data_IF_866809581902
#
_entry.id   IF_866809581902
#
_cell.length_a   1.000
_cell.length_b   1.000
_cell.length_c   1.000
_cell.angle_alpha   90.00
_cell.angle_beta   90.00
_cell.angle_gamma   90.00
#
_symmetry.space_group_name_H-M   'P 1'
#
loop_
_entity.id
_entity.type
_entity.pdbx_description
1 polymer ?
#
# COMPACT_ATOMS: atom_id res chain seq x y z
N UNK A 1 22.37 15.18 -4.43
CA UNK A 1 21.51 14.96 -3.45
C UNK A 1 21.82 13.70 -3.67
N UNK A 2 21.69 12.78 -2.76
CA UNK A 2 21.60 11.17 -2.68
C UNK A 2 19.52 10.97 -2.69
N UNK A 3 19.21 9.92 -3.27
CA UNK A 3 17.53 9.56 -3.04
C UNK A 3 17.97 8.23 -2.55
N UNK A 4 16.88 8.25 -1.98
CA UNK A 4 16.65 6.38 -1.39
C UNK A 4 16.59 5.48 -3.07
N UNK A 5 17.24 4.81 -3.06
CA UNK A 5 16.60 3.44 -3.76
C UNK A 5 15.28 2.90 -4.23
N UNK A 6 14.76 2.31 -4.96
CA UNK A 6 13.68 1.84 -4.82
C UNK A 6 13.18 0.51 -3.82
N UNK A 7 14.71 -0.15 -3.39
CA UNK A 7 14.06 -0.97 -2.39
C UNK A 7 14.08 -0.32 -1.26
N UNK A 8 15.26 0.84 -0.77
CA UNK A 8 15.09 1.85 0.56
C UNK A 8 13.21 2.19 0.19
N UNK A 9 13.22 2.64 -0.52
CA UNK A 9 11.52 3.14 -0.56
C UNK A 9 10.62 2.26 -0.26
N UNK A 10 10.57 1.03 -0.65
CA UNK A 10 9.63 0.00 -0.29
C UNK A 10 9.98 -0.04 1.17
N UNK A 11 10.97 -0.42 1.96
CA UNK A 11 11.36 -0.30 3.24
C UNK A 11 10.37 0.75 4.23
N UNK A 12 11.07 1.81 3.41
CA UNK A 12 10.53 2.99 4.28
C UNK A 12 8.94 3.08 4.34
N UNK A 13 8.05 2.50 3.06
CA UNK A 13 6.94 2.48 3.32
C UNK A 13 6.68 1.63 4.17
N UNK A 14 6.91 0.35 4.34
CA UNK A 14 6.86 -0.58 5.23
C UNK A 14 6.91 -0.05 6.82
N UNK A 15 8.26 0.52 7.13
CA UNK A 15 8.07 1.64 8.35
C UNK A 15 7.07 2.48 8.63
N UNK A 16 6.19 2.95 7.71
CA UNK A 16 5.26 4.10 7.52
C UNK A 16 4.24 4.00 7.84
N UNK A 17 3.84 2.71 7.33
CA UNK A 17 2.65 1.76 7.82
C UNK A 17 2.55 1.39 8.83
N UNK A 18 2.89 0.49 9.23
CA UNK A 18 3.57 -0.05 10.39
C UNK A 18 3.04 1.22 11.78
N UNK A 19 4.11 2.10 11.32
CA UNK A 19 3.76 3.14 12.98
C UNK A 19 2.28 4.20 12.28
N UNK A 20 1.72 3.57 11.33
CA UNK A 20 0.63 4.54 11.21
C UNK A 20 0.66 5.99 10.88
N UNK A 21 1.62 6.58 10.21
CA UNK A 21 2.09 7.70 9.93
C UNK A 21 1.37 7.90 8.64
N UNK A 22 0.31 8.31 7.81
CA UNK A 22 -0.42 8.56 6.80
C UNK A 22 -0.19 9.63 5.90
N UNK A 23 0.76 10.72 6.98
CA UNK A 23 1.37 12.19 6.03
C UNK A 23 2.57 11.27 5.49
N UNK A 24 3.63 10.95 6.23
CA UNK A 24 4.40 10.36 5.79
C UNK A 24 4.82 9.11 4.27
N UNK A 25 3.32 8.58 4.74
CA UNK A 25 3.13 7.51 3.60
C UNK A 25 2.94 8.57 2.62
N UNK A 26 1.94 9.27 2.63
CA UNK A 26 1.85 9.97 1.09
C UNK A 26 2.52 10.74 0.67
N UNK A 27 4.12 11.24 1.56
CA UNK A 27 4.99 11.90 1.20
C UNK A 27 5.97 11.44 0.08
N UNK A 28 5.71 9.92 0.44
CA UNK A 28 6.75 8.91 -0.18
C UNK A 28 6.10 8.87 -1.66
N UNK A 29 4.97 9.56 -2.24
CA UNK A 29 5.13 9.57 -3.54
C UNK A 29 5.04 10.87 -4.16
N UNK A 30 5.67 10.76 -5.70
CA UNK A 30 5.73 12.35 -6.16
C UNK A 30 4.09 12.90 -6.52
N UNK A 31 4.33 14.23 -6.41
CA UNK A 31 2.90 15.36 -6.82
C UNK A 31 1.98 14.25 -7.79
N UNK A 32 2.25 13.82 -8.75
CA UNK A 32 1.46 13.25 -9.75
C UNK A 32 0.97 11.55 -9.54
N UNK A 33 1.76 11.26 -8.32
CA UNK A 33 1.94 9.83 -8.00
C UNK A 33 0.41 9.10 -8.50
N UNK A 34 0.39 7.70 -8.24
CA UNK A 34 -1.00 6.47 -8.45
C UNK A 34 -0.93 5.70 -8.01
N UNK A 35 -2.19 5.31 -7.16
CA UNK A 35 -2.57 4.17 -6.30
C UNK A 35 -3.62 3.61 -7.60
N UNK A 36 -3.38 2.36 -8.15
CA UNK A 36 -4.19 1.53 -9.07
C UNK A 36 -4.70 -0.03 -7.89
N UNK A 37 -6.29 0.31 -8.06
CA UNK A 37 -6.69 -1.24 -7.35
C UNK A 37 -6.68 -2.17 -8.40
N UNK A 38 -6.66 -3.08 -8.98
CA UNK A 38 -7.39 -3.42 -10.03
C UNK A 38 -8.30 -4.28 -10.00
N UNK A 39 -8.47 -4.88 -9.03
CA UNK A 39 -9.58 -6.07 -8.54
C UNK A 39 -10.29 -5.34 -7.00
N UNK A 40 -10.27 -3.76 -6.83
CA UNK A 40 -10.79 -2.90 -5.78
C UNK A 40 -12.10 -3.45 -5.56
N UNK A 41 -13.04 -4.13 -5.82
CA UNK A 41 -13.92 -4.51 -5.58
C UNK A 41 -15.01 -3.22 -5.12
N UNK A 42 -15.87 -3.53 -3.95
CA UNK A 42 -16.74 -2.66 -3.67
C UNK A 42 -16.47 -1.75 -2.60
N UNK A 43 -15.50 -2.42 -1.88
CA UNK A 43 -15.00 -1.41 -0.57
C UNK A 43 -13.47 -0.64 -0.26
N UNK A 44 -13.18 -1.02 -2.12
CA UNK A 44 -11.78 -0.34 -2.15
C UNK A 44 -11.91 0.57 -3.50
N UNK A 45 -11.36 1.78 -3.40
CA UNK A 45 -11.32 2.44 -4.21
C UNK A 45 -10.51 1.66 -5.58
N UNK A 46 -11.12 2.09 -6.88
CA UNK A 46 -10.27 1.24 -8.51
C UNK A 46 -9.16 2.20 -8.53
N UNK A 47 -8.74 3.99 -8.20
CA UNK A 47 -7.76 4.64 -8.58
C UNK A 47 -7.97 5.49 -7.44
N UNK A 48 -6.36 5.69 -7.20
CA UNK A 48 -6.45 7.29 -6.82
C UNK A 48 -4.96 8.27 -7.70
N UNK A 49 -5.62 9.09 -8.34
CA UNK A 49 -4.94 9.93 -8.89
C UNK A 49 -3.99 11.19 -7.89
N UNK A 50 -3.23 11.07 -7.43
CA UNK A 50 -2.01 12.14 -7.43
C UNK A 50 -1.89 12.37 -6.50
N UNK A 51 -0.75 12.96 -5.23
CA UNK A 51 -0.03 12.52 -4.03
C UNK A 51 -1.54 13.06 -2.72
N UNK A 52 -2.14 14.06 -3.18
CA UNK A 52 -3.94 14.61 -2.58
C UNK A 52 -4.34 13.78 -2.29
N UNK A 53 -4.55 13.22 -3.17
CA UNK A 53 -5.98 12.46 -3.17
C UNK A 53 -5.64 10.96 -2.30
N UNK A 54 -4.02 10.88 -2.38
CA UNK A 54 -3.76 9.54 -1.90
C UNK A 54 -3.59 9.75 0.06
N UNK A 55 -3.28 11.17 0.26
CA UNK A 55 -3.13 11.42 1.51
C UNK A 55 -4.43 11.74 2.65
N UNK A 56 -5.72 12.02 1.27
CA UNK A 56 -7.00 11.73 1.66
C UNK A 56 -7.53 10.95 2.37
N UNK A 57 -7.06 9.82 1.20
CA UNK A 57 -7.32 8.37 1.59
C UNK A 57 -7.26 7.71 2.73
N UNK A 58 -5.69 8.23 2.51
CA UNK A 58 -4.95 7.48 3.71
C UNK A 58 -4.96 7.88 5.27
N UNK A 59 -5.71 9.10 5.39
CA UNK A 59 -6.41 9.66 6.66
C UNK A 59 -7.98 9.03 6.73
N UNK A 60 -8.59 8.70 5.94
CA UNK A 60 -9.98 8.06 5.79
C UNK A 60 -9.89 6.39 6.16
N UNK A 61 -9.26 5.90 6.25
CA UNK A 61 -8.46 4.40 6.47
C UNK A 61 -7.89 4.56 7.93
N UNK A 62 -6.75 5.24 8.13
CA UNK A 62 -6.53 5.50 9.37
C UNK A 62 -7.87 6.04 10.43
N UNK A 63 -8.85 6.37 9.96
CA UNK A 63 -10.01 6.33 10.96
C UNK A 63 -10.59 5.92 10.61
N UNK A 64 -10.37 4.49 9.89
CA UNK A 64 -11.32 3.28 9.29
C UNK A 64 -11.68 2.39 10.78
N UNK A 65 -12.49 1.72 10.74
CA UNK A 65 -12.02 0.16 11.92
C UNK A 65 -11.06 -0.65 11.14
N UNK A 66 -10.63 -0.83 10.39
CA UNK A 66 -9.25 -1.42 9.73
C UNK A 66 -8.04 -0.79 10.25
N UNK A 67 -7.55 -1.69 11.12
CA UNK A 67 -6.06 -1.88 11.28
C UNK A 67 -4.56 -2.51 10.95
N UNK A 68 -3.50 -2.11 9.73
CA UNK A 68 -2.65 -2.90 9.90
C UNK A 68 -1.81 -3.13 11.20
N UNK A 69 -1.69 -4.59 10.98
CA UNK A 69 -1.12 -4.89 11.98
C UNK A 69 1.11 -5.11 11.92
N UNK A 70 0.60 -6.00 10.49
CA UNK A 70 2.30 -6.26 9.76
C UNK A 70 1.52 -6.39 8.39
N UNK A 71 3.24 -5.81 7.73
CA UNK A 71 3.77 -6.14 6.47
C UNK A 71 4.61 -7.16 6.48
N UNK A 72 4.34 -8.34 6.09
CA UNK A 72 5.60 -9.28 5.51
C UNK A 72 5.81 -9.80 4.41
N UNK A 73 6.79 -9.15 3.70
CA UNK A 73 7.57 -8.84 2.48
C UNK A 73 8.09 -10.46 2.40
N UNK A 74 7.20 -11.52 1.24
CA UNK A 74 7.63 -12.73 1.14
C UNK A 74 8.94 -12.56 -0.03
N UNK A 75 8.82 -11.89 -1.06
CA UNK A 75 9.95 -11.61 -2.14
C UNK A 75 9.61 -9.88 -2.75
N UNK A 76 11.06 -10.01 -3.27
CA UNK A 76 11.09 -8.54 -4.17
C UNK A 76 11.69 -9.11 -5.50
N UNK A 77 10.92 -8.82 -6.64
CA UNK A 77 11.29 -8.92 -7.80
C UNK A 77 11.64 -7.52 -9.00
N UNK A 78 13.55 -7.86 -9.19
CA UNK A 78 13.78 -6.98 -9.76
C UNK A 78 13.29 -7.50 -11.24
N UNK A 79 12.69 -6.13 -12.01
CA UNK A 79 12.61 -6.09 -13.73
C UNK A 79 14.01 -5.50 -14.86
N UNK A 80 13.55 -5.74 -15.31
CA UNK A 80 14.66 -5.15 -16.83
C UNK A 80 15.03 -3.71 -15.97
N UNK A 81 13.85 -2.92 -16.38
CA UNK A 81 13.39 -1.57 -15.69
C UNK A 81 13.77 -1.43 -14.15
N UNK A 82 15.06 -0.80 -13.59
CA UNK A 82 15.74 -0.31 -12.89
C UNK A 82 14.62 -0.03 -11.69
N UNK A 83 13.70 1.05 -12.40
CA UNK A 83 12.73 1.54 -11.38
C UNK A 83 11.39 1.05 -11.46
N UNK A 84 10.87 -0.13 -11.58
CA UNK A 84 9.69 -1.07 -11.80
C UNK A 84 10.35 -2.27 -10.87
N UNK A 85 9.45 -2.67 -9.34
CA UNK A 85 9.76 -3.37 -8.56
C UNK A 85 8.93 -4.24 -8.42
N UNK A 86 8.36 -5.14 -8.14
CA UNK A 86 7.15 -6.49 -8.21
C UNK A 86 7.57 -7.10 -6.48
N UNK A 87 6.53 -6.79 -5.78
CA UNK A 87 6.67 -7.37 -4.30
C UNK A 87 5.50 -8.01 -4.24
N UNK A 88 6.11 -9.33 -3.20
CA UNK A 88 4.70 -10.31 -2.91
C UNK A 88 4.93 -10.25 -1.42
N UNK A 89 3.33 -10.00 -1.09
CA UNK A 89 3.22 -10.27 0.99
C UNK A 89 2.67 -10.14 1.03
N UNK A 90 2.62 -11.00 2.70
CA UNK A 90 1.40 -11.10 3.30
C UNK A 90 0.75 -9.65 4.41
N UNK A 91 -0.48 -9.03 4.36
CA UNK A 91 -0.76 -7.94 5.28
C UNK A 91 -1.62 -9.00 6.13
N UNK A 92 -1.28 -8.78 7.38
CA UNK A 92 -1.70 -8.80 8.39
C UNK A 92 -2.39 -7.68 9.15
N UNK A 93 -3.91 -7.56 9.31
CA UNK A 93 -4.62 -6.70 9.69
C UNK A 93 -6.06 -6.97 10.80
N UNK A 94 -6.06 -6.21 11.46
CA UNK A 94 -7.60 -6.29 12.52
C UNK A 94 -8.88 -5.12 12.15
N UNK A 95 -10.04 -5.60 11.90
CA UNK A 95 -10.94 -4.94 12.12
C UNK A 95 -11.35 -4.56 13.67
N UNK A 96 -11.08 -3.30 14.09
CA UNK A 96 -11.04 -2.96 15.23
C UNK A 96 -12.13 -2.86 16.08
N UNK A 97 -13.29 -2.66 15.65
CA UNK A 97 -14.92 -2.92 16.39
C UNK A 97 -15.52 -3.81 16.48
N UNK A 98 -14.62 -5.36 15.72
CA UNK A 98 -15.08 -6.84 16.03
C UNK A 98 -14.15 -7.38 16.51
N UNK A 99 -12.64 -7.19 16.68
CA UNK A 99 -11.47 -7.75 16.77
C UNK A 99 -11.03 -8.88 16.20
N UNK A 100 -11.68 -8.96 14.82
CA UNK A 100 -11.81 -10.02 13.87
C UNK A 100 -10.16 -9.79 13.13
N UNK A 101 -9.52 -10.43 13.70
CA UNK A 101 -8.28 -10.06 12.65
C UNK A 101 -8.36 -11.08 11.46
N UNK A 102 -7.25 -11.14 10.49
CA UNK A 102 -7.44 -11.69 8.86
C UNK A 102 -5.85 -11.45 8.30
N UNK A 103 -5.33 -12.35 7.65
CA UNK A 103 -4.26 -12.38 6.73
C UNK A 103 -4.95 -12.09 5.64
N UNK A 104 -4.45 -11.27 4.22
CA UNK A 104 -4.43 -11.16 2.68
C UNK A 104 -2.65 -10.99 2.11
N UNK A 105 -2.71 -12.00 1.13
CA UNK A 105 -1.98 -12.03 -0.16
C UNK A 105 -2.01 -11.11 -1.21
N UNK A 106 -0.74 -10.80 -1.26
CA UNK A 106 -0.83 -9.53 -2.48
C UNK A 106 0.02 -9.77 -3.10
N UNK A 107 -0.04 -9.07 -4.40
CA UNK A 107 1.11 -8.95 -5.71
C UNK A 107 1.14 -7.63 -5.59
N UNK A 108 2.09 -6.52 -5.65
CA UNK A 108 2.10 -5.63 -5.70
C UNK A 108 3.27 -4.90 -6.66
N UNK A 109 2.85 -4.46 -7.53
CA UNK A 109 3.59 -3.44 -8.76
C UNK A 109 4.41 -2.00 -8.41
N UNK A 110 4.89 -1.51 -8.15
CA UNK A 110 6.05 -0.39 -7.87
C UNK A 110 6.71 0.24 -9.02
N UNK A 111 6.25 1.73 -9.51
CA UNK A 111 7.62 2.56 -10.42
C UNK A 111 7.91 3.74 -9.28
N UNK A 112 9.19 3.30 -9.01
CA UNK A 112 9.77 4.42 -8.20
C UNK A 112 11.31 4.64 -9.13
N UNK A 113 11.06 6.14 -8.72
CA UNK A 113 12.00 7.10 -9.74
C UNK A 113 12.89 8.44 -8.80
N UNK A 114 14.28 8.77 -8.15
CA UNK A 114 14.76 9.69 -7.23
C UNK A 114 13.95 9.49 -6.35
N UNK A 115 13.49 8.36 -5.45
CA UNK A 115 13.22 8.44 -3.92
C UNK A 115 11.63 8.37 -3.92
N UNK A 116 10.77 8.91 -4.75
CA UNK A 116 10.08 8.45 -4.90
C UNK A 116 8.91 7.82 -5.70
N UNK A 117 7.59 7.57 -5.19
CA UNK A 117 6.43 6.33 -6.28
C UNK A 117 6.30 7.20 -6.77
N UNK A 118 5.91 6.36 -8.48
CA UNK A 118 4.98 7.40 -9.59
C UNK A 118 4.08 6.38 -9.58
N UNK A 119 3.75 5.20 -9.42
CA UNK A 119 2.66 4.51 -9.42
C UNK A 119 2.91 3.04 -8.50
N UNK A 120 1.43 2.92 -7.52
CA UNK A 120 1.66 1.81 -6.85
C UNK A 120 0.66 1.18 -7.42
N UNK A 121 0.43 0.01 -7.81
CA UNK A 121 -0.49 -0.98 -8.63
C UNK A 121 -0.71 -2.11 -7.24
N UNK A 122 -2.06 -2.02 -6.76
CA UNK A 122 -1.81 -3.77 -5.50
C UNK A 122 -2.52 -4.20 -6.28
N UNK A 123 -2.50 -5.40 -6.27
CA UNK A 123 -3.55 -6.65 -6.75
C UNK A 123 -3.96 -7.29 -5.34
N UNK A 124 -4.99 -6.76 -4.88
CA UNK A 124 -5.03 -6.98 -3.56
C UNK A 124 -6.01 -7.96 -3.54
N UNK A 125 -6.28 -8.64 -2.86
CA UNK A 125 -7.69 -9.49 -1.86
C UNK A 125 -8.57 -8.82 -2.21
N UNK A 126 -9.98 -8.64 -2.74
CA UNK A 126 -10.73 -8.10 -1.86
C UNK A 126 -11.55 -8.79 -1.25
N UNK A 127 -11.63 -10.13 -1.59
CA UNK A 127 -12.46 -11.61 -0.99
C UNK A 127 -11.99 -11.61 0.72
N UNK A 128 -10.87 -11.44 0.68
CA UNK A 128 -10.38 -11.63 2.39
C UNK A 128 -10.71 -10.39 3.02
N UNK A 129 -10.68 -9.22 2.67
CA UNK A 129 -11.17 -7.95 2.77
C UNK A 129 -12.78 -8.18 2.99
N UNK A 130 -13.53 -8.36 2.20
CA UNK A 130 -15.12 -8.61 2.14
C UNK A 130 -15.18 -9.68 3.21
N UNK A 131 -14.36 -10.58 3.56
CA UNK A 131 -15.00 -11.37 4.62
C UNK A 131 -14.82 -11.00 6.08
N UNK A 132 -13.47 -10.13 6.02
CA UNK A 132 -13.39 -9.48 7.58
C UNK A 132 -14.33 -8.72 7.90
N UNK A 133 -14.63 -7.78 6.85
CA UNK A 133 -15.89 -7.19 6.89
C UNK A 133 -17.18 -7.24 7.54
N UNK A 134 -17.31 -8.97 7.17
CA UNK A 134 -18.50 -9.47 7.50
C UNK A 134 -19.73 -9.68 6.08
N UNK A 135 -19.14 -9.37 5.26
CA UNK A 135 -19.80 -9.26 4.31
C UNK A 135 -20.27 -10.50 3.56
#
# INVERSE_FOLDING_TARGET
MTHLTPAQVLERRRELLLSHDTEGFADLFEPGGVIEIPFAGPDLPARLDGQQAIRDYSRRVAASALRIDDLDTVAVYHTDDPEVLIVELVTRATVTTTGRAFTARSIQVFRIRDGKILLFRDYANPIALADALGA
#
